data_IF_320063041090
#
_entry.id   IF_320063041090
#
_cell.length_a   1.000
_cell.length_b   1.000
_cell.length_c   1.000
_cell.angle_alpha   90.00
_cell.angle_beta   90.00
_cell.angle_gamma   90.00
#
_symmetry.space_group_name_H-M   'P 1'
#
loop_
_entity.id
_entity.type
_entity.pdbx_description
1 polymer ?
#
# COMPACT_ATOMS: atom_id res chain seq x y z
N UNK A 1 -4.05 9.94 7.75
CA UNK A 1 -3.86 8.51 7.88
C UNK A 1 -2.81 8.51 9.32
N UNK A 2 -2.38 7.16 10.00
CA UNK A 2 -1.71 7.18 10.74
C UNK A 2 0.00 7.20 10.58
N UNK A 3 0.85 7.65 11.33
CA UNK A 3 1.50 8.09 11.05
C UNK A 3 2.82 6.88 10.77
N UNK A 4 2.46 5.65 11.28
CA UNK A 4 3.25 4.57 10.76
C UNK A 4 2.52 4.34 9.10
N UNK A 5 1.51 4.43 8.53
CA UNK A 5 1.87 4.48 7.30
C UNK A 5 2.51 5.69 6.04
N UNK A 6 2.11 7.00 6.58
CA UNK A 6 2.83 7.94 6.32
C UNK A 6 4.54 7.53 6.35
N UNK A 7 5.05 6.89 7.17
CA UNK A 7 6.47 6.86 7.54
C UNK A 7 6.66 5.18 6.63
N UNK A 8 6.00 4.05 6.87
CA UNK A 8 6.25 3.40 5.58
C UNK A 8 5.87 3.60 4.49
N UNK A 9 5.35 4.72 3.71
CA UNK A 9 4.78 5.07 2.33
C UNK A 9 5.85 5.64 2.40
N UNK A 10 6.57 6.96 3.30
CA UNK A 10 7.74 7.80 2.88
C UNK A 10 9.39 6.98 2.66
N UNK A 11 8.96 5.52 3.28
CA UNK A 11 10.45 4.66 3.31
C UNK A 11 10.55 3.78 2.06
N UNK A 12 9.34 3.32 1.49
CA UNK A 12 9.22 2.40 0.33
C UNK A 12 9.19 3.79 -0.83
N UNK A 13 9.26 4.89 -0.92
CA UNK A 13 9.14 5.98 -1.78
C UNK A 13 10.66 6.32 -1.73
N UNK A 14 11.47 6.50 -0.37
CA UNK A 14 13.28 6.57 -0.61
C UNK A 14 13.60 5.01 -1.42
N UNK A 15 13.45 4.08 -0.53
CA UNK A 15 13.46 2.87 -1.45
C UNK A 15 13.28 2.99 -3.17
N UNK A 16 12.24 3.14 -3.49
CA UNK A 16 12.23 3.26 -4.88
C UNK A 16 12.76 4.38 -5.33
N UNK A 17 13.27 5.58 -5.03
CA UNK A 17 14.75 6.73 -5.55
C UNK A 17 15.85 6.29 -5.46
N UNK A 18 15.82 4.80 -4.52
CA UNK A 18 17.19 4.44 -4.44
C UNK A 18 18.35 5.13 -3.81
N UNK A 19 17.33 5.80 -2.55
CA UNK A 19 18.28 6.41 -1.44
C UNK A 19 18.73 5.88 -0.51
N UNK A 20 19.40 4.46 -0.82
CA UNK A 20 19.81 3.45 0.08
C UNK A 20 19.05 2.58 0.58
N UNK A 21 19.29 1.65 1.02
CA UNK A 21 18.76 -0.01 1.44
C UNK A 21 18.04 0.51 2.18
N UNK A 22 16.74 -0.15 2.47
CA UNK A 22 15.43 -0.45 3.15
C UNK A 22 16.01 -0.79 4.79
N UNK A 23 17.06 -1.02 4.93
CA UNK A 23 17.79 -1.33 6.64
C UNK A 23 17.88 -0.04 6.86
N UNK A 24 18.82 0.20 6.10
CA UNK A 24 19.49 1.92 6.67
C UNK A 24 18.23 3.36 6.88
N UNK A 25 17.39 3.08 5.94
CA UNK A 25 16.36 3.80 5.81
C UNK A 25 15.35 3.46 7.00
N UNK A 26 14.99 2.26 7.63
CA UNK A 26 14.00 2.42 8.39
C UNK A 26 14.37 2.39 9.69
N UNK A 27 15.94 2.08 9.79
CA UNK A 27 16.51 2.62 11.41
C UNK A 27 17.23 3.62 11.24
N UNK A 28 16.92 4.78 10.72
CA UNK A 28 17.32 6.36 10.93
C UNK A 28 16.29 6.52 12.18
N UNK A 29 17.61 7.77 12.59
CA UNK A 29 16.63 8.04 13.95
C UNK A 29 15.65 8.85 14.24
N UNK A 30 15.53 9.27 12.30
CA UNK A 30 13.95 10.03 11.94
C UNK A 30 12.64 8.98 11.97
N UNK A 31 13.24 8.01 12.12
CA UNK A 31 11.94 6.86 12.64
C UNK A 31 10.96 6.35 13.88
N UNK A 32 10.49 7.06 13.65
CA UNK A 32 9.44 6.21 15.09
C UNK A 32 8.85 4.78 15.38
N UNK A 33 8.16 4.59 14.47
CA UNK A 33 8.02 2.97 14.14
C UNK A 33 8.68 2.21 13.51
N UNK A 34 9.95 2.38 14.04
CA UNK A 34 10.94 1.45 12.91
C UNK A 34 10.42 -0.43 12.38
N UNK A 35 10.63 -0.99 13.29
CA UNK A 35 10.17 -2.28 12.90
C UNK A 35 8.93 -2.91 12.57
N UNK A 36 7.82 -1.46 12.81
CA UNK A 36 6.33 -2.30 12.31
C UNK A 36 6.75 -1.04 11.24
N UNK A 37 7.07 0.02 10.66
CA UNK A 37 7.03 0.26 9.19
C UNK A 37 8.00 -0.17 8.26
N UNK A 38 9.12 -1.09 8.69
CA UNK A 38 9.81 -2.12 8.34
C UNK A 38 8.93 -2.87 7.69
N UNK A 39 8.82 -3.89 8.28
CA UNK A 39 7.83 -5.10 8.43
C UNK A 39 6.34 -4.37 7.12
N UNK A 40 6.01 -3.74 7.33
CA UNK A 40 4.47 -3.85 6.37
C UNK A 40 5.21 -2.76 5.40
N UNK A 41 6.57 -2.51 4.75
CA UNK A 41 6.97 -2.17 3.64
C UNK A 41 7.63 -3.60 3.18
N UNK A 42 8.18 -3.75 3.84
CA UNK A 42 8.70 -5.94 2.82
C UNK A 42 7.43 -6.32 2.44
N UNK A 43 6.91 -6.23 3.62
CA UNK A 43 5.01 -7.02 3.25
C UNK A 43 4.95 -6.56 1.60
N UNK A 44 4.56 -5.44 1.81
CA UNK A 44 3.94 -4.30 0.80
C UNK A 44 4.83 -4.58 -0.76
N UNK A 45 6.30 -4.67 -0.51
CA UNK A 45 7.10 -5.17 -1.43
C UNK A 45 6.89 -6.62 -2.14
N UNK A 46 6.46 -7.31 -1.39
CA UNK A 46 6.62 -8.56 -1.48
C UNK A 46 5.13 -8.97 -2.29
N UNK A 47 4.39 -8.21 -2.36
CA UNK A 47 2.91 -8.49 -2.60
C UNK A 47 2.74 -7.45 -3.95
N UNK A 48 4.01 -6.11 -4.23
CA UNK A 48 3.31 -5.10 -4.96
C UNK A 48 3.21 -5.40 -6.25
N UNK A 49 3.50 -6.60 -7.16
CA UNK A 49 2.99 -6.61 -8.41
C UNK A 49 1.33 -7.27 -8.37
N UNK A 50 0.97 -7.73 -7.32
CA UNK A 50 -0.35 -8.43 -6.84
C UNK A 50 -1.35 -7.22 -6.51
N UNK A 51 -0.94 -5.98 -6.20
CA UNK A 51 -1.26 -4.94 -5.62
C UNK A 51 -1.71 -3.83 -6.97
N UNK A 52 -0.51 -3.90 -7.66
CA UNK A 52 -0.79 -3.41 -8.93
C UNK A 52 -1.79 -4.03 -10.12
N UNK A 53 -1.92 -5.35 -9.87
CA UNK A 53 -2.89 -6.85 -10.63
C UNK A 53 -4.39 -5.68 -10.12
N UNK A 54 -4.56 -5.53 -8.71
CA UNK A 54 -5.79 -5.47 -8.25
C UNK A 54 -6.36 -3.86 -8.36
N UNK A 55 -5.12 -2.84 -8.24
CA UNK A 55 -5.61 -1.59 -8.10
C UNK A 55 -6.00 -1.44 -10.06
N UNK A 56 -5.13 -2.49 -11.52
CA UNK A 56 -6.02 -2.25 -12.00
C UNK A 56 -7.50 -2.57 -12.38
N UNK A 57 -7.50 -4.17 -11.73
CA UNK A 57 -8.81 -4.49 -11.56
C UNK A 57 -10.47 -3.59 -10.93
N UNK A 58 -9.64 -2.62 -10.38
CA UNK A 58 -10.44 -1.52 -10.15
C UNK A 58 -10.37 -0.60 -10.36
N UNK A 59 -10.87 0.18 -11.79
CA UNK A 59 -10.02 1.42 -11.85
C UNK A 59 -10.81 2.56 -11.58
N UNK A 60 -12.33 2.65 -10.78
CA UNK A 60 -12.90 3.51 -10.43
C UNK A 60 -12.09 4.32 -9.07
N UNK A 61 -11.55 3.12 -8.02
CA UNK A 61 -10.91 3.46 -7.51
C UNK A 61 -9.04 3.84 -7.58
N UNK A 62 -8.91 3.18 -8.50
CA UNK A 62 -7.52 4.00 -9.32
C UNK A 62 -7.60 5.48 -9.84
N UNK A 63 -9.15 5.94 -10.21
CA UNK A 63 -8.99 7.11 -10.59
C UNK A 63 -9.41 8.39 -9.19
N UNK A 64 -9.97 7.39 -8.35
CA UNK A 64 -10.40 8.08 -7.31
C UNK A 64 -8.95 8.75 -6.34
N UNK A 65 -8.04 7.79 -6.55
CA UNK A 65 -6.73 8.25 -5.99
C UNK A 65 -5.66 8.60 -6.55
N UNK A 66 -5.75 8.97 -7.77
CA UNK A 66 -5.08 9.82 -8.38
C UNK A 66 -5.35 11.03 -8.51
N UNK A 67 -4.16 11.72 -7.57
CA UNK A 67 -4.33 12.94 -7.07
C UNK A 67 -3.60 13.61 -8.85
N UNK A 68 -3.76 14.76 -9.08
CA UNK A 68 -3.67 15.88 -10.36
C UNK A 68 -2.19 16.06 -10.28
N UNK A 69 -1.40 16.24 -8.91
CA UNK A 69 0.23 16.20 -8.99
C UNK A 69 1.40 14.86 -8.97
N UNK A 70 0.44 13.69 -9.57
CA UNK A 70 1.05 12.42 -9.39
C UNK A 70 0.57 11.23 -10.41
N UNK A 71 0.51 11.54 -11.64
CA UNK A 71 -0.10 11.41 -12.80
C UNK A 71 0.35 9.54 -13.23
N UNK A 72 1.78 9.52 -13.00
CA UNK A 72 2.31 8.57 -13.12
C UNK A 72 2.61 7.10 -12.52
N UNK A 73 2.49 7.67 -10.89
CA UNK A 73 2.60 6.24 -10.42
C UNK A 73 1.98 6.07 -9.05
N UNK A 74 0.91 5.38 -8.91
CA UNK A 74 0.18 5.39 -7.52
C UNK A 74 1.12 5.41 -6.41
N UNK A 75 0.58 7.17 -5.29
CA UNK A 75 1.51 6.80 -4.14
C UNK A 75 1.63 5.81 -3.62
N UNK A 76 2.86 5.50 -3.20
CA UNK A 76 3.45 4.60 -2.27
C UNK A 76 2.80 4.46 -0.74
N UNK A 77 1.95 5.19 -0.69
CA UNK A 77 0.59 5.34 0.57
C UNK A 77 -0.52 4.35 0.48
N UNK A 78 -0.85 4.17 -1.23
CA UNK A 78 -2.01 4.14 -1.87
C UNK A 78 -1.59 1.76 -1.75
N UNK A 79 0.01 1.59 -1.95
CA UNK A 79 0.42 0.31 -1.52
C UNK A 79 0.06 -0.23 -0.25
N UNK A 80 0.65 0.69 0.62
CA UNK A 80 0.90 0.42 1.97
C UNK A 80 -0.60 0.12 2.60
N UNK A 81 -1.71 0.96 2.13
CA UNK A 81 -2.74 0.97 3.04
C UNK A 81 -3.65 -0.24 2.23
N UNK A 82 -3.62 -0.31 0.69
CA UNK A 82 -4.15 -1.60 -0.03
C UNK A 82 -3.62 -2.64 0.43
N UNK A 83 -2.27 -2.89 1.32
CA UNK A 83 -1.79 -4.21 1.24
C UNK A 83 -2.62 -4.82 2.84
N UNK A 84 -2.73 -3.22 3.72
CA UNK A 84 -3.10 -3.56 5.10
C UNK A 84 -4.52 -3.87 4.75
N UNK A 85 -5.34 -3.19 4.11
CA UNK A 85 -6.52 -3.57 3.94
C UNK A 85 -7.22 -4.89 3.62
N UNK A 86 -5.96 -5.68 2.82
CA UNK A 86 -6.48 -6.63 2.67
C UNK A 86 -5.83 -7.83 3.03
N UNK A 87 -4.32 -7.58 3.77
CA UNK A 87 -3.91 -8.54 4.46
C UNK A 87 -4.03 -8.75 5.53
N UNK A 88 -3.74 -6.92 6.10
CA UNK A 88 -3.90 -6.77 7.43
C UNK A 88 -4.54 -7.39 8.28
N UNK A 89 -4.21 -7.65 9.92
CA UNK A 89 -5.06 -7.96 10.89
C UNK A 89 -6.11 -6.99 11.23
N UNK A 90 -6.21 -5.60 11.07
CA UNK A 90 -7.07 -4.78 11.71
C UNK A 90 -7.31 -3.81 10.52
N UNK A 91 -8.37 -3.54 10.67
CA UNK A 91 -8.66 -2.13 9.78
C UNK A 91 -8.04 -1.04 9.67
N UNK A 92 -7.68 -0.41 8.38
CA UNK A 92 -6.36 0.62 8.31
C UNK A 92 -6.69 1.83 9.36
N UNK A 93 -5.44 2.05 10.44
CA UNK A 93 -5.80 3.09 10.87
C UNK A 93 -5.45 4.54 10.60
N UNK A 94 -6.03 5.40 11.39
CA UNK A 94 -6.42 6.82 10.97
C UNK A 94 -7.38 7.47 10.16
N UNK A 95 -7.40 8.30 9.41
CA UNK A 95 -8.22 8.86 8.18
C UNK A 95 -7.73 9.48 7.02
N UNK A 96 -8.73 9.91 6.45
CA UNK A 96 -8.32 10.60 5.25
C UNK A 96 -8.44 10.23 3.79
N UNK A 97 -8.32 10.59 2.44
CA UNK A 97 -9.06 10.46 1.16
C UNK A 97 -8.42 9.10 0.67
N UNK A 98 -7.17 8.31 1.01
CA UNK A 98 -6.42 7.46 0.35
C UNK A 98 -7.29 6.01 1.27
N UNK A 99 -7.54 6.56 2.43
CA UNK A 99 -8.65 5.01 3.29
C UNK A 99 -10.46 5.36 2.90
N UNK A 100 -10.48 6.23 2.77
CA UNK A 100 -11.91 6.56 2.26
C UNK A 100 -12.21 5.84 1.08
N UNK A 101 -11.68 6.24 0.48
CA UNK A 101 -11.43 5.51 -1.41
C UNK A 101 -11.42 3.86 -1.37
N UNK A 102 -10.30 3.66 -0.43
CA UNK A 102 -10.02 2.29 -0.76
C UNK A 102 -11.44 1.56 0.19
N UNK A 103 -11.53 2.19 1.41
CA UNK A 103 -12.65 1.27 2.19
C UNK A 103 -13.94 1.37 1.30
N UNK A 104 -14.32 2.59 0.20
CA UNK A 104 -15.77 2.80 -0.41
C UNK A 104 -15.52 1.29 -1.54
N UNK A 105 -14.34 0.85 -1.98
CA UNK A 105 -14.64 0.20 -2.74
C UNK A 105 -13.63 -1.52 -2.41
N UNK A 106 -13.51 -1.47 -1.22
CA UNK A 106 -12.99 -2.89 -0.40
C UNK A 106 -13.80 -4.06 -0.71
N UNK A 107 -14.93 -3.60 -1.41
CA UNK A 107 -15.66 -5.74 -1.74
C UNK A 107 -14.77 -5.53 -3.20
N UNK A 108 -14.90 -4.54 -3.87
CA UNK A 108 -14.57 -4.76 -5.27
C UNK A 108 -13.03 -4.96 -5.34
N UNK A 109 -12.25 -4.68 -4.66
CA UNK A 109 -10.88 -5.40 -4.39
C UNK A 109 -10.70 -6.74 -3.78
N UNK A 110 -11.73 -7.24 -2.99
CA UNK A 110 -11.59 -8.89 -2.51
C UNK A 110 -12.22 -9.63 -3.37
N UNK A 111 -13.40 -8.74 -4.22
CA UNK A 111 -13.71 -10.09 -5.16
C UNK A 111 -12.69 -10.10 -6.42
N UNK A 112 -12.16 -9.11 -6.52
CA UNK A 112 -10.79 -9.05 -7.40
C UNK A 112 -9.43 -10.00 -7.28
N UNK A 113 -9.35 -9.85 -5.65
CA UNK A 113 -8.53 -10.98 -5.19
C UNK A 113 -8.72 -12.44 -5.11
N UNK A 114 -10.22 -12.52 -5.17
CA UNK A 114 -10.86 -14.23 -4.97
C UNK A 114 -10.92 -14.51 -6.59
N UNK A 115 -11.09 -13.91 -7.89
CA UNK A 115 -11.02 -13.95 -8.74
C UNK A 115 -9.34 -15.17 -9.08
N UNK A 116 -8.91 -13.95 -8.59
CA UNK A 116 -7.03 -13.68 -9.04
C UNK A 116 -6.33 -14.86 -8.22
N UNK A 117 -7.13 -15.60 -7.12
CA UNK A 117 -6.59 -17.02 -6.59
C UNK A 117 -7.14 -17.63 -6.87
N UNK A 118 -8.29 -18.05 -7.50
CA UNK A 118 -9.02 -18.85 -8.26
C UNK A 118 -7.85 -18.79 -9.68
N UNK A 119 -7.74 -17.77 -10.40
CA UNK A 119 -6.98 -17.87 -11.82
C UNK A 119 -5.59 -18.59 -11.44
N UNK A 120 -4.78 -18.57 -10.39
CA UNK A 120 -3.45 -18.70 -9.63
C UNK A 120 -3.65 -19.86 -9.00
N UNK A 121 -5.01 -20.78 -8.61
CA UNK A 121 -4.82 -22.11 -8.52
C UNK A 121 -4.65 -22.18 -7.29
N UNK A 122 -4.34 -20.71 -6.54
CA UNK A 122 -4.09 -20.80 -5.01
C UNK A 122 -5.19 -21.14 -4.04
N UNK A 123 -5.67 -21.47 -3.02
CA UNK A 123 -6.61 -21.16 -2.53
C UNK A 123 -6.20 -21.06 -0.72
#
# INVERSE_FOLDING_TARGET
MSELYKEAAALLHKLEQRQGGLKSLAYAESTVHKRSSFALVCETLRYKPLLRELLSAVPECHKALKTPKNAKEPPALVFVALYDLLFGRQKIQGGGHVKKALMQHQTGFRAALARLKIKRKVA
#
